data_IF_628922069620
#
_entry.id   IF_628922069620
#
_cell.length_a   1.000
_cell.length_b   1.000
_cell.length_c   1.000
_cell.angle_alpha   90.00
_cell.angle_beta   90.00
_cell.angle_gamma   90.00
#
_symmetry.space_group_name_H-M   'P 1'
#
loop_
_entity.id
_entity.type
_entity.pdbx_description
1 polymer ?
#
# COMPACT_ATOMS: atom_id res chain seq x y z
N UNK A 1 18.31 -12.96 16.24
CA UNK A 1 17.71 -11.83 15.75
C UNK A 1 16.53 -12.24 16.64
N UNK A 2 15.53 -11.41 17.11
CA UNK A 2 14.21 -10.90 17.59
C UNK A 2 13.32 -11.44 16.90
N UNK A 3 12.61 -12.70 16.72
CA UNK A 3 11.44 -12.46 15.88
C UNK A 3 10.32 -11.25 15.46
N UNK A 4 10.10 -10.63 14.41
CA UNK A 4 8.57 -9.28 14.74
C UNK A 4 7.23 -10.31 14.19
N UNK A 5 6.41 -9.65 15.14
CA UNK A 5 5.26 -9.87 15.06
C UNK A 5 3.93 -8.66 14.95
N UNK A 6 2.92 -8.94 13.81
CA UNK A 6 2.12 -7.84 13.67
C UNK A 6 1.00 -8.37 14.82
N UNK A 7 0.32 -7.34 15.66
CA UNK A 7 -0.15 -7.99 16.46
C UNK A 7 -1.90 -6.97 16.29
N UNK A 8 -1.66 -5.90 15.99
CA UNK A 8 -2.68 -4.91 15.00
C UNK A 8 -2.62 -4.52 14.33
N UNK A 9 -3.84 -4.46 13.32
CA UNK A 9 -3.40 -3.44 12.19
C UNK A 9 -4.91 -3.17 11.61
N UNK A 10 -4.73 -1.58 11.41
CA UNK A 10 -6.35 -0.55 11.18
C UNK A 10 -5.83 0.53 9.79
N UNK A 11 -6.69 0.55 9.77
CA UNK A 11 -6.61 2.05 8.06
C UNK A 11 -8.05 2.68 8.20
N UNK A 12 -7.77 4.00 7.75
CA UNK A 12 -9.44 4.52 7.66
C UNK A 12 -9.68 3.98 6.36
N UNK A 13 -11.14 4.61 5.98
CA UNK A 13 -11.65 4.10 4.91
C UNK A 13 -10.86 4.65 3.70
N UNK A 14 -10.67 4.39 2.44
CA UNK A 14 -10.35 5.06 1.19
C UNK A 14 -10.87 5.45 0.83
N UNK A 15 -10.90 7.04 0.30
CA UNK A 15 -11.73 8.20 -0.11
C UNK A 15 -10.87 8.68 -1.09
N UNK A 16 -11.90 8.60 -2.76
CA UNK A 16 -11.11 8.86 -3.76
C UNK A 16 -10.64 10.74 -3.69
N UNK A 17 -9.73 11.33 -4.40
CA UNK A 17 -8.94 12.65 -4.20
C UNK A 17 -10.25 13.26 -4.45
N UNK A 18 -10.70 14.25 -3.49
CA UNK A 18 -11.98 15.77 -3.49
C UNK A 18 -12.84 14.54 -2.69
N UNK A 19 -12.97 13.64 -2.55
CA UNK A 19 -14.20 13.14 -1.74
C UNK A 19 -14.13 13.66 -0.71
N UNK A 20 -14.67 12.74 0.57
CA UNK A 20 -15.17 13.16 1.71
C UNK A 20 -13.92 13.51 2.56
N UNK A 21 -12.81 13.39 2.28
CA UNK A 21 -11.42 13.25 3.07
C UNK A 21 -11.22 14.82 2.54
N UNK A 22 -11.62 15.27 1.85
CA UNK A 22 -10.67 16.67 1.06
C UNK A 22 -10.65 17.93 1.84
N UNK A 23 -10.90 17.87 3.19
CA UNK A 23 -10.38 18.68 3.98
C UNK A 23 -9.72 18.47 5.44
N UNK A 24 -9.32 16.84 5.22
CA UNK A 24 -8.64 16.18 6.28
C UNK A 24 -6.96 15.97 6.00
N UNK A 25 -5.99 16.82 6.58
CA UNK A 25 -4.82 16.58 6.38
C UNK A 25 -4.13 15.67 6.69
N UNK A 26 -2.75 15.42 6.54
CA UNK A 26 -2.07 13.91 6.34
C UNK A 26 -2.25 13.48 7.89
N UNK A 27 -1.64 14.41 9.16
CA UNK A 27 -1.46 14.13 9.97
C UNK A 27 -3.10 13.41 10.45
N UNK A 28 -3.91 14.60 10.62
CA UNK A 28 -5.46 13.79 10.72
C UNK A 28 -5.73 12.15 10.28
N UNK A 29 -5.21 12.23 9.44
CA UNK A 29 -5.79 10.72 8.84
C UNK A 29 -4.77 9.99 9.64
N UNK A 30 -3.48 10.17 9.57
CA UNK A 30 -2.51 9.21 10.17
C UNK A 30 -2.94 9.00 11.73
N UNK A 31 -3.58 9.65 12.21
CA UNK A 31 -4.56 9.93 13.93
C UNK A 31 -4.95 8.59 13.94
N UNK A 32 -6.00 8.23 13.41
CA UNK A 32 -7.25 7.51 13.42
C UNK A 32 -6.24 5.86 13.59
N UNK A 33 -6.12 5.68 12.34
CA UNK A 33 -5.29 4.36 12.68
C UNK A 33 -4.21 3.85 13.73
N UNK A 34 -3.36 4.94 14.17
CA UNK A 34 -2.13 4.95 15.54
C UNK A 34 -3.45 4.83 16.92
N UNK A 35 -4.05 5.70 16.91
CA UNK A 35 -4.69 5.43 18.38
C UNK A 35 -5.51 4.18 17.89
N UNK A 36 -6.27 3.44 16.93
CA UNK A 36 -7.20 2.45 16.90
C UNK A 36 -6.28 1.38 17.12
N UNK A 37 -4.75 0.68 16.57
CA UNK A 37 -3.86 -0.06 16.73
C UNK A 37 -3.10 -0.11 18.14
N UNK A 38 -3.06 0.68 18.83
CA UNK A 38 -2.94 1.36 20.38
C UNK A 38 -4.30 0.16 20.78
N UNK A 39 -5.68 0.98 20.90
CA UNK A 39 -6.63 0.43 21.77
C UNK A 39 -6.69 -0.99 21.44
N UNK A 40 -6.66 -1.71 20.35
CA UNK A 40 -6.70 -3.21 20.34
C UNK A 40 -6.17 -4.02 21.35
N UNK A 41 -4.74 -3.92 21.13
CA UNK A 41 -3.61 -4.63 22.44
C UNK A 41 -3.85 -4.18 23.10
N UNK A 42 -4.41 -2.58 23.89
CA UNK A 42 -4.35 -2.36 25.06
C UNK A 42 -2.46 -1.96 25.39
N UNK A 43 -2.39 -1.29 24.64
CA UNK A 43 -0.75 -1.41 24.86
C UNK A 43 -1.16 0.37 25.12
N UNK A 44 -0.14 0.51 26.43
CA UNK A 44 0.55 2.27 26.85
C UNK A 44 1.19 2.80 25.48
N UNK A 45 0.96 3.96 25.30
CA UNK A 45 1.61 4.66 24.56
C UNK A 45 2.97 4.82 24.37
N UNK A 46 3.59 4.83 25.96
CA UNK A 46 4.65 5.38 26.67
C UNK A 46 5.38 3.65 26.43
N UNK A 47 4.95 2.53 25.63
CA UNK A 47 5.73 1.28 25.07
C UNK A 47 6.20 1.56 24.28
N UNK A 48 5.87 2.36 23.36
CA UNK A 48 6.03 2.27 21.56
C UNK A 48 7.78 3.00 21.84
N UNK A 49 8.38 2.35 20.89
CA UNK A 49 9.83 2.70 20.73
C UNK A 49 10.08 3.41 19.30
N UNK A 50 9.40 3.59 18.35
CA UNK A 50 9.20 4.55 17.15
C UNK A 50 7.71 4.30 16.57
N UNK A 51 8.17 5.61 15.59
CA UNK A 51 6.80 5.64 14.34
C UNK A 51 7.18 5.69 13.29
N UNK A 52 7.14 4.86 12.13
CA UNK A 52 7.44 4.77 10.74
C UNK A 52 6.59 5.15 9.79
N UNK A 53 6.20 6.18 8.95
CA UNK A 53 4.92 6.28 7.98
C UNK A 53 6.02 6.30 6.26
N UNK A 54 5.15 6.15 5.42
CA UNK A 54 5.30 6.44 3.99
C UNK A 54 4.75 7.66 4.12
N UNK A 55 5.06 8.47 2.53
CA UNK A 55 3.81 9.58 2.46
C UNK A 55 5.29 9.92 1.45
N UNK A 56 4.51 9.97 -0.22
CA UNK A 56 5.14 10.19 -0.96
C UNK A 56 4.89 11.77 -1.50
N UNK A 57 3.78 12.77 -1.70
CA UNK A 57 3.36 13.95 -1.49
C UNK A 57 3.53 15.21 -0.77
N UNK A 58 4.56 15.07 0.19
CA UNK A 58 5.35 16.03 1.20
C UNK A 58 4.22 16.77 1.77
N UNK A 59 3.43 15.89 2.71
CA UNK A 59 2.84 16.38 3.35
C UNK A 59 2.94 17.36 4.42
N UNK A 60 4.56 17.80 4.16
CA UNK A 60 4.97 18.89 5.15
C UNK A 60 5.34 18.56 6.35
N UNK A 61 6.63 18.80 6.65
CA UNK A 61 7.86 18.59 7.97
C UNK A 61 7.73 17.30 7.93
N UNK A 62 7.42 16.49 9.04
CA UNK A 62 7.42 15.12 9.03
C UNK A 62 5.64 14.46 9.58
N UNK A 63 5.06 14.17 8.71
CA UNK A 63 3.54 13.81 8.72
C UNK A 63 3.71 12.45 9.51
N UNK A 64 4.60 11.45 9.60
CA UNK A 64 4.33 10.62 10.94
C UNK A 64 4.65 10.89 12.19
N UNK A 65 5.40 12.07 12.25
CA UNK A 65 5.96 12.79 13.79
C UNK A 65 4.17 13.63 14.18
N UNK A 66 3.87 14.55 13.36
CA UNK A 66 2.62 15.06 13.46
C UNK A 66 1.56 13.92 13.57
N UNK A 67 1.27 13.09 12.89
CA UNK A 67 0.24 12.17 13.49
C UNK A 67 0.74 11.30 14.91
N UNK A 68 1.55 11.35 15.30
CA UNK A 68 2.05 10.24 16.11
C UNK A 68 1.78 11.26 17.48
N UNK A 69 2.09 12.66 17.46
CA UNK A 69 1.46 13.60 18.48
C UNK A 69 0.20 14.25 18.21
N UNK A 70 -0.30 13.91 17.54
CA UNK A 70 -1.33 14.32 17.50
C UNK A 70 -2.72 12.75 17.60
N UNK A 71 -1.51 11.89 17.63
CA UNK A 71 -2.73 10.22 18.40
C UNK A 71 -2.33 10.34 19.91
N UNK A 72 -1.35 11.32 20.47
CA UNK A 72 -1.52 11.32 22.03
C UNK A 72 0.01 10.44 22.24
N UNK A 73 0.63 10.13 21.42
CA UNK A 73 2.01 9.53 21.86
C UNK A 73 3.07 10.32 22.44
N UNK A 74 3.84 9.99 23.59
CA UNK A 74 4.47 10.97 24.42
C UNK A 74 5.63 11.72 23.38
N UNK A 75 6.08 12.94 23.83
CA UNK A 75 7.32 13.70 23.04
C UNK A 75 8.54 12.67 22.65
N UNK A 76 8.58 11.98 23.84
CA UNK A 76 10.30 11.25 24.12
C UNK A 76 10.15 9.87 22.06
N UNK A 77 8.71 9.47 22.04
CA UNK A 77 8.59 9.07 20.87
C UNK A 77 9.50 8.79 19.64
N UNK A 78 10.18 8.76 18.92
CA UNK A 78 10.59 9.20 17.70
C UNK A 78 9.68 9.05 16.68
N UNK A 79 9.64 9.37 15.30
CA UNK A 79 9.08 9.48 13.90
C UNK A 79 9.84 9.64 12.80
N UNK A 80 9.64 8.57 11.86
CA UNK A 80 10.31 8.88 10.41
C UNK A 80 9.15 9.02 9.51
N UNK A 81 9.73 9.83 8.78
CA UNK A 81 8.60 10.02 7.21
C UNK A 81 10.08 9.39 6.59
N UNK A 82 8.96 8.16 5.73
CA UNK A 82 9.84 7.71 4.45
C UNK A 82 9.06 7.98 2.87
N UNK A 83 9.76 8.32 2.18
CA UNK A 83 9.39 8.51 0.92
C UNK A 83 10.47 7.19 -0.15
N UNK A 84 9.58 6.18 -0.38
CA UNK A 84 9.93 5.22 -1.70
C UNK A 84 8.71 4.95 -2.15
N UNK A 85 7.81 6.20 -2.46
CA UNK A 85 6.65 6.41 -3.49
C UNK A 85 5.03 5.34 -3.09
N UNK A 86 4.75 4.40 -3.59
CA UNK A 86 4.19 3.57 -3.29
C UNK A 86 4.17 2.30 -2.70
N UNK A 87 6.02 1.87 -2.74
CA UNK A 87 6.46 1.11 -1.73
C UNK A 87 6.07 1.57 -0.45
N UNK A 88 6.14 2.95 -0.05
CA UNK A 88 6.54 3.74 1.46
C UNK A 88 5.66 2.99 2.73
N UNK A 89 4.46 2.85 2.68
CA UNK A 89 3.88 2.08 3.67
C UNK A 89 4.20 0.69 3.84
N UNK A 90 4.48 -0.33 2.95
CA UNK A 90 5.42 -1.33 3.21
C UNK A 90 6.61 -1.75 3.53
N UNK A 91 7.37 -0.52 3.14
CA UNK A 91 8.47 -0.27 3.43
C UNK A 91 8.91 0.10 4.53
N UNK A 92 7.67 1.05 5.39
CA UNK A 92 7.57 1.02 6.59
C UNK A 92 7.81 -0.26 7.57
N UNK A 93 6.83 -0.82 7.58
CA UNK A 93 6.55 -2.38 8.08
C UNK A 93 8.18 -2.54 8.15
N UNK A 94 8.58 -3.31 6.59
CA UNK A 94 9.69 -3.90 6.84
C UNK A 94 10.84 -3.52 7.87
N UNK A 95 11.16 -2.03 7.54
CA UNK A 95 12.09 -1.20 8.50
C UNK A 95 11.33 -1.20 10.17
N UNK A 96 10.02 -1.37 10.38
CA UNK A 96 9.48 -2.20 11.51
C UNK A 96 10.09 -3.42 12.24
N UNK A 97 10.16 -4.31 11.41
CA UNK A 97 11.02 -5.52 11.45
C UNK A 97 12.19 -5.40 12.02
N UNK A 98 12.76 -4.88 10.66
CA UNK A 98 14.20 -4.70 11.47
C UNK A 98 14.64 -3.88 12.47
N UNK A 99 13.40 -2.72 13.32
CA UNK A 99 13.93 -2.01 14.31
C UNK A 99 13.96 -2.94 15.68
N UNK A 100 13.06 -3.90 15.59
CA UNK A 100 12.21 -5.40 16.43
C UNK A 100 13.89 -5.99 16.79
N UNK A 101 14.22 -6.58 15.06
CA UNK A 101 15.45 -7.00 15.04
C UNK A 101 16.62 -7.08 16.03
N UNK A 102 16.76 -5.07 16.15
CA UNK A 102 17.57 -4.75 16.38
C UNK A 102 17.57 -4.16 18.01
N UNK A 103 16.70 -4.46 18.99
CA UNK A 103 16.19 -4.32 19.89
C UNK A 103 15.35 -3.38 20.82
N UNK A 104 14.43 -3.25 19.43
CA UNK A 104 12.76 -2.20 19.64
C UNK A 104 11.90 -3.07 20.19
N UNK A 105 11.24 -2.92 20.98
CA UNK A 105 10.33 -3.87 21.76
C UNK A 105 8.73 -3.49 20.93
N UNK A 106 8.60 -2.30 20.84
CA UNK A 106 7.05 -1.98 19.60
C UNK A 106 7.29 -0.63 19.10
N UNK A 107 7.07 -0.98 17.58
CA UNK A 107 6.90 0.13 16.74
C UNK A 107 5.69 0.18 15.61
N UNK A 108 5.31 1.41 15.64
CA UNK A 108 4.14 1.44 14.94
C UNK A 108 4.34 2.18 13.57
N UNK A 109 4.63 0.88 12.46
CA UNK A 109 4.51 1.70 11.08
C UNK A 109 3.62 1.32 10.37
N UNK A 110 3.33 2.27 9.07
CA UNK A 110 2.65 2.31 8.17
C UNK A 110 2.95 3.12 7.10
N UNK A 111 1.34 3.67 6.42
CA UNK A 111 1.89 5.62 5.33
C UNK A 111 0.44 6.21 5.62
N UNK A 112 0.91 7.52 5.29
CA UNK A 112 -0.28 8.03 4.99
C UNK A 112 -0.64 8.98 3.64
N UNK A 113 -1.42 9.07 2.98
CA UNK A 113 -1.45 9.80 1.84
C UNK A 113 -2.55 10.94 1.49
N UNK A 114 -2.64 11.85 1.92
CA UNK A 114 -3.61 12.97 0.85
C UNK A 114 -3.60 13.74 -0.27
N UNK A 115 -4.37 13.08 -1.18
CA UNK A 115 -3.68 13.72 -2.88
C UNK A 115 -4.80 15.40 -2.44
N UNK A 116 -5.88 14.87 -1.64
CA UNK A 116 -6.59 16.25 -1.56
C UNK A 116 -5.99 17.79 -0.83
N UNK A 117 -4.93 16.83 0.10
CA UNK A 117 -4.22 18.23 0.58
C UNK A 117 -3.13 18.05 0.52
N UNK A 118 -2.34 17.60 -0.90
CA UNK A 118 -1.03 17.22 -1.20
C UNK A 118 -0.79 19.40 -1.28
N UNK A 119 0.52 19.77 -1.13
CA UNK A 119 1.35 21.18 -1.21
C UNK A 119 1.32 21.16 -2.77
N UNK A 120 0.91 22.58 -3.24
CA UNK A 120 1.67 23.06 -4.45
C UNK A 120 2.74 23.17 -4.69
N UNK A 121 3.47 22.24 -5.86
CA UNK A 121 4.70 22.27 -5.87
C UNK A 121 5.36 22.69 -6.83
N UNK A 122 6.78 23.97 -6.66
CA UNK A 122 7.80 24.78 -7.84
C UNK A 122 8.92 24.62 -7.68
N UNK A 123 9.37 24.07 -8.75
CA UNK A 123 11.01 24.01 -8.62
C UNK A 123 11.22 25.58 -8.20
N UNK A 124 12.36 26.09 -7.44
CA UNK A 124 12.96 27.29 -7.56
C UNK A 124 13.92 27.79 -8.80
N UNK A 125 13.93 28.97 -9.53
CA UNK A 125 14.41 29.65 -10.08
C UNK A 125 15.95 29.17 -10.39
N UNK A 126 16.43 29.15 -11.49
CA UNK A 126 18.13 28.95 -10.97
C UNK A 126 18.73 30.53 -11.02
N UNK A 127 18.33 31.06 -11.92
CA UNK A 127 18.28 32.57 -12.12
C UNK A 127 17.41 33.80 -11.62
N UNK A 128 17.88 35.06 -11.01
CA UNK A 128 17.36 36.24 -10.37
C UNK A 128 16.21 36.68 -11.59
N UNK A 129 15.24 36.68 -11.27
CA UNK A 129 13.81 36.92 -12.46
C UNK A 129 13.47 36.29 -12.94
N UNK A 130 13.98 34.94 -12.81
CA UNK A 130 12.60 33.85 -13.60
C UNK A 130 11.57 33.06 -12.44
N UNK A 131 10.49 32.81 -12.57
CA UNK A 131 9.39 32.83 -11.90
C UNK A 131 9.38 31.05 -11.54
N UNK A 132 9.01 30.99 -9.96
CA UNK A 132 9.09 29.86 -10.14
C UNK A 132 8.11 28.40 -10.92
N UNK A 133 8.88 27.34 -10.78
CA UNK A 133 8.08 26.61 -11.83
C UNK A 133 7.56 25.08 -11.70
N UNK A 134 6.19 25.43 -11.82
CA UNK A 134 5.06 24.37 -11.12
C UNK A 134 5.20 23.02 -11.76
N UNK A 135 4.90 21.93 -10.70
CA UNK A 135 5.02 20.97 -10.95
C UNK A 135 4.13 19.80 -10.56
N UNK A 136 3.26 18.86 -10.84
CA UNK A 136 2.52 17.79 -10.46
C UNK A 136 3.33 16.67 -9.43
N UNK A 137 3.91 16.11 -10.91
CA UNK A 137 5.21 14.77 -10.85
C UNK A 137 6.64 15.65 -10.82
N UNK A 138 7.09 15.04 -9.96
CA UNK A 138 8.58 14.83 -9.79
C UNK A 138 8.87 13.59 -11.03
N UNK A 139 10.31 13.95 -11.24
CA UNK A 139 11.17 12.59 -12.02
C UNK A 139 11.49 11.49 -10.77
N UNK A 140 11.21 10.15 -11.28
CA UNK A 140 11.29 9.15 -10.76
C UNK A 140 12.65 8.37 -11.45
N UNK A 141 13.14 8.88 -12.55
CA UNK A 141 14.02 8.63 -12.93
C UNK A 141 14.64 9.71 -13.69
N UNK A 142 16.70 9.70 -13.46
CA UNK A 142 17.17 11.18 -14.02
C UNK A 142 17.04 11.29 -15.45
N UNK A 143 16.87 10.19 -16.13
CA UNK A 143 16.92 9.83 -17.86
C UNK A 143 15.33 10.24 -18.46
N UNK A 144 15.05 11.12 -18.74
CA UNK A 144 13.75 11.12 -19.46
C UNK A 144 13.16 10.34 -20.22
N UNK A 145 13.87 9.87 -21.34
CA UNK A 145 13.45 8.04 -21.89
C UNK A 145 13.31 7.16 -21.29
N UNK A 146 13.25 7.25 -19.38
CA UNK A 146 13.40 5.95 -18.78
C UNK A 146 12.20 7.04 -17.62
N UNK A 147 11.44 7.37 -17.67
CA UNK A 147 10.93 8.44 -16.75
C UNK A 147 9.74 8.43 -17.56
N UNK A 148 8.97 7.18 -17.86
CA UNK A 148 7.31 7.41 -18.40
C UNK A 148 6.49 8.02 -17.25
N UNK A 149 5.04 8.63 -18.24
CA UNK A 149 3.96 8.63 -17.17
C UNK A 149 3.73 7.28 -17.13
N UNK A 150 3.32 7.53 -15.50
CA UNK A 150 2.74 5.82 -15.12
C UNK A 150 1.58 5.06 -16.14
N UNK A 151 0.50 5.86 -16.43
CA UNK A 151 -0.51 5.54 -17.46
C UNK A 151 0.19 5.08 -18.75
N UNK A 152 1.18 5.49 -19.25
CA UNK A 152 1.21 5.02 -20.35
C UNK A 152 2.65 3.58 -20.28
N UNK A 153 3.55 3.93 -18.74
CA UNK A 153 3.99 2.70 -18.65
C UNK A 153 3.00 1.22 -18.12
N UNK A 154 2.19 1.75 -17.85
CA UNK A 154 1.14 0.44 -17.21
C UNK A 154 0.80 0.06 -19.19
N UNK A 155 0.20 0.85 -19.67
CA UNK A 155 -0.12 0.11 -21.55
C UNK A 155 1.12 -0.08 -22.58
N UNK A 156 2.37 0.33 -22.15
CA UNK A 156 3.51 -0.38 -22.32
C UNK A 156 3.70 -1.30 -21.77
N UNK A 157 3.63 -1.95 -20.20
CA UNK A 157 3.25 -3.60 -19.51
C UNK A 157 2.56 -4.27 -20.21
N UNK A 158 1.36 -3.61 -20.64
CA UNK A 158 0.07 -4.56 -21.13
C UNK A 158 0.42 -5.27 -22.55
N UNK A 159 0.84 -4.03 -23.42
CA UNK A 159 1.62 -4.44 -24.59
C UNK A 159 2.76 -5.88 -24.96
N UNK A 160 3.64 -5.25 -23.95
CA UNK A 160 4.89 -6.21 -23.24
C UNK A 160 4.30 -7.67 -22.95
N UNK A 161 3.38 -7.84 -22.17
CA UNK A 161 2.67 -8.98 -21.32
C UNK A 161 1.85 -9.86 -22.24
N UNK A 162 1.27 -8.83 -23.55
CA UNK A 162 0.31 -9.47 -24.13
C UNK A 162 -1.04 -9.45 -23.52
N UNK A 163 -1.64 -8.40 -22.62
CA UNK A 163 -2.53 -8.50 -21.12
C UNK A 163 -3.78 -7.81 -22.41
N UNK A 164 -4.91 -8.52 -23.21
CA UNK A 164 -5.59 -7.68 -23.47
C UNK A 164 -6.77 -6.83 -22.93
N UNK A 165 -7.73 -5.94 -23.88
CA UNK A 165 -8.37 -4.95 -22.62
C UNK A 165 -9.24 -5.72 -22.02
N UNK A 166 -10.03 -6.74 -22.81
CA UNK A 166 -11.33 -7.26 -22.11
C UNK A 166 -11.04 -8.00 -20.92
N UNK A 167 -9.88 -9.03 -20.77
CA UNK A 167 -9.36 -9.25 -19.87
C UNK A 167 -8.35 -8.31 -18.49
N UNK A 168 -8.15 -6.82 -18.88
CA UNK A 168 -8.19 -5.85 -17.48
C UNK A 168 -9.33 -5.83 -17.35
N UNK A 169 -10.06 -5.55 -18.18
CA UNK A 169 -11.53 -5.01 -17.57
C UNK A 169 -12.19 -6.17 -16.74
N UNK A 170 -11.94 -7.26 -17.25
CA UNK A 170 -12.55 -8.52 -15.87
C UNK A 170 -12.00 -8.45 -15.00
N UNK A 171 -11.09 -8.40 -14.94
CA UNK A 171 -10.20 -8.05 -13.28
C UNK A 171 -10.74 -6.64 -12.64
N UNK A 172 -10.70 -5.45 -13.07
CA UNK A 172 -11.26 -4.27 -12.99
C UNK A 172 -12.84 -4.82 -12.47
N UNK A 173 -13.46 -5.11 -12.75
CA UNK A 173 -14.80 -6.15 -12.66
C UNK A 173 -14.72 -6.81 -11.31
N UNK A 174 -14.19 -7.84 -11.79
CA UNK A 174 -13.86 -8.65 -10.51
C UNK A 174 -13.52 -8.45 -9.30
N UNK A 175 -12.15 -6.93 -8.98
CA UNK A 175 -11.75 -6.27 -8.16
C UNK A 175 -13.20 -5.17 -7.43
N UNK A 176 -14.02 -4.66 -7.86
CA UNK A 176 -14.77 -3.95 -7.11
C UNK A 176 -16.13 -4.91 -6.76
N UNK A 177 -16.42 -5.98 -7.49
CA UNK A 177 -16.82 -7.34 -7.15
C UNK A 177 -16.94 -7.81 -5.73
N UNK A 178 -15.62 -8.24 -5.62
CA UNK A 178 -15.27 -8.66 -4.60
C UNK A 178 -15.27 -7.85 -2.92
N UNK A 179 -14.45 -6.61 -3.40
CA UNK A 179 -14.98 -5.76 -2.41
C UNK A 179 -16.46 -4.99 -2.54
N UNK A 180 -17.39 -5.31 -3.25
CA UNK A 180 -18.74 -4.88 -2.09
C UNK A 180 -19.00 -6.35 -2.04
N UNK A 181 -18.65 -7.44 -2.06
CA UNK A 181 -19.22 -8.83 -1.73
C UNK A 181 -18.38 -9.14 0.04
N UNK A 182 -17.64 -8.61 0.03
CA UNK A 182 -16.35 -8.85 0.89
C UNK A 182 -15.83 -7.03 1.80
N UNK A 183 -17.15 -6.49 2.18
CA UNK A 183 -16.81 -5.26 2.82
C UNK A 183 -15.39 -5.42 4.17
N UNK A 184 -14.95 -4.45 4.25
CA UNK A 184 -13.99 -4.70 5.34
C UNK A 184 -14.83 -4.98 6.44
N UNK A 185 -13.96 -5.91 7.20
CA UNK A 185 -14.62 -7.07 9.01
C UNK A 185 -14.43 -5.80 9.88
N UNK A 186 -14.96 -6.54 10.66
CA UNK A 186 -15.30 -5.35 11.80
C UNK A 186 -14.35 -5.22 12.65
N UNK A 187 -13.55 -4.41 12.92
CA UNK A 187 -12.14 -3.38 13.30
C UNK A 187 -11.12 -3.67 12.82
N UNK A 188 -11.46 -3.61 11.07
CA UNK A 188 -10.52 -2.90 10.26
C UNK A 188 -10.49 -1.43 9.85
N UNK A 189 -11.26 -0.92 9.38
CA UNK A 189 -11.27 0.53 9.65
C UNK A 189 -11.60 1.43 10.71
N UNK A 190 -10.64 2.19 11.41
CA UNK A 190 -10.82 3.41 11.83
C UNK A 190 -11.15 4.10 11.46
N UNK A 191 -12.54 5.03 12.23
CA UNK A 191 -13.63 5.69 11.83
C UNK A 191 -12.91 7.17 11.45
N UNK A 192 -13.38 7.76 10.70
CA UNK A 192 -13.04 9.35 10.54
C UNK A 192 -13.86 9.88 9.59
N UNK A 193 -14.31 11.21 9.65
CA UNK A 193 -15.04 12.11 9.39
C UNK A 193 -16.75 11.19 9.24
N UNK A 194 -16.85 10.18 9.81
CA UNK A 194 -18.18 9.82 9.56
C UNK A 194 -18.28 8.43 7.92
N UNK A 195 -17.20 8.09 7.87
CA UNK A 195 -16.81 6.81 6.54
C UNK A 195 -16.35 5.82 7.64
N UNK A 196 -17.28 4.92 7.88
CA UNK A 196 -16.69 3.50 8.11
C UNK A 196 -16.48 2.21 7.22
N UNK A 197 -16.45 2.86 5.89
CA UNK A 197 -16.35 1.78 5.14
C UNK A 197 -15.74 2.43 3.45
N UNK A 198 -14.77 2.03 2.49
CA UNK A 198 -14.59 2.36 1.64
C UNK A 198 -15.37 3.39 0.71
N UNK A 199 -15.01 4.40 0.12
CA UNK A 199 -16.17 5.06 -0.98
C UNK A 199 -16.20 5.17 -2.07
N UNK A 200 -15.68 4.11 -2.65
CA UNK A 200 -15.83 4.11 -4.37
C UNK A 200 -15.65 3.04 -4.70
N UNK A 201 -15.89 1.96 -3.78
CA UNK A 201 -16.34 -0.11 -4.46
C UNK A 201 -17.62 0.57 -5.52
N UNK A 202 -17.73 0.01 -6.43
CA UNK A 202 -19.17 0.20 -7.09
C UNK A 202 -19.59 -0.80 -8.48
N UNK A 203 -20.81 -1.00 -8.88
CA UNK A 203 -20.85 -2.27 -9.90
C UNK A 203 -20.50 -1.72 -11.08
N UNK A 204 -19.31 -2.57 -11.64
CA UNK A 204 -18.90 -2.02 -12.64
C UNK A 204 -19.50 -3.14 -13.36
N UNK A 205 -19.79 -2.73 -14.47
CA UNK A 205 -20.24 -3.77 -16.08
C UNK A 205 -19.29 -4.07 -17.17
N UNK A 206 -19.44 -5.16 -17.74
CA UNK A 206 -18.45 -5.27 -19.13
C UNK A 206 -19.08 -4.42 -19.92
N UNK A 207 -20.41 -4.04 -20.60
CA UNK A 207 -21.19 -2.90 -21.17
C UNK A 207 -20.45 -1.61 -21.17
N UNK A 208 -20.41 -1.46 -19.46
CA UNK A 208 -19.84 0.17 -19.36
C UNK A 208 -18.16 0.07 -19.57
N UNK A 209 -18.02 -0.59 -18.95
CA UNK A 209 -16.14 -1.32 -19.57
C UNK A 209 -15.58 -0.90 -20.93
N UNK A 210 -16.59 -1.81 -22.11
CA UNK A 210 -16.44 -1.78 -23.53
C UNK A 210 -16.34 -0.33 -24.45
N UNK A 211 -17.28 0.60 -23.72
CA UNK A 211 -17.23 2.03 -24.39
C UNK A 211 -16.14 2.94 -23.67
N UNK A 212 -15.71 2.52 -22.98
CA UNK A 212 -14.55 3.36 -22.44
C UNK A 212 -13.50 3.93 -23.32
N UNK A 213 -12.87 4.99 -24.23
CA UNK A 213 -11.88 4.94 -24.98
C UNK A 213 -10.40 4.62 -23.64
N UNK A 214 -9.86 4.33 -24.59
CA UNK A 214 -8.18 3.78 -24.05
C UNK A 214 -7.72 5.27 -23.52
N UNK A 215 -7.05 5.60 -22.38
CA UNK A 215 -6.24 6.44 -21.81
C UNK A 215 -4.68 6.77 -21.95
N UNK A 216 -4.19 5.65 -22.73
CA UNK A 216 -3.05 5.08 -23.18
C UNK A 216 -3.14 4.06 -24.00
N UNK A 217 -2.24 3.60 -24.69
CA UNK A 217 -1.88 2.32 -25.66
C UNK A 217 -3.18 2.24 -26.60
N UNK A 218 -3.39 1.20 -27.00
CA UNK A 218 -3.93 0.79 -28.77
C UNK A 218 -5.65 0.45 -28.23
N UNK A 219 -6.27 0.38 -28.55
CA UNK A 219 -7.89 -0.21 -28.55
C UNK A 219 -7.73 -1.56 -27.85
N UNK A 220 -7.07 -2.35 -28.35
CA UNK A 220 -7.02 -3.76 -28.05
C UNK A 220 -6.04 -4.27 -26.76
N UNK A 221 -4.83 -3.21 -26.14
CA UNK A 221 -4.05 -3.52 -25.33
C UNK A 221 -3.84 -2.46 -24.38
N UNK A 222 -4.84 -1.13 -24.39
CA UNK A 222 -4.52 -0.02 -24.15
C UNK A 222 -5.23 -0.13 -22.52
N UNK A 223 -4.88 0.52 -21.40
CA UNK A 223 -5.35 1.30 -20.38
C UNK A 223 -6.67 2.23 -20.58
N UNK A 224 -7.48 1.91 -19.33
CA UNK A 224 -8.93 2.50 -19.68
C UNK A 224 -8.99 3.46 -18.54
N UNK A 225 -10.07 4.31 -17.76
CA UNK A 225 -10.20 4.83 -16.76
C UNK A 225 -10.68 3.71 -15.57
N UNK A 226 -11.30 2.32 -16.33
CA UNK A 226 -11.57 1.23 -15.78
C UNK A 226 -10.40 0.48 -14.80
N UNK A 227 -9.24 0.44 -15.72
CA UNK A 227 -8.04 -0.62 -15.02
C UNK A 227 -7.34 0.06 -14.81
N UNK A 228 -7.58 1.80 -13.86
CA UNK A 228 -6.79 2.23 -13.47
C UNK A 228 -6.76 2.63 -11.87
N UNK A 229 -6.62 2.94 -10.99
CA UNK A 229 -6.31 3.01 -9.67
C UNK A 229 -6.88 4.72 -9.61
N UNK A 230 -7.81 4.90 -9.21
CA UNK A 230 -8.08 6.33 -8.90
C UNK A 230 -6.72 7.10 -7.80
N UNK A 231 -6.61 8.37 -7.70
CA UNK A 231 -5.64 9.29 -6.93
C UNK A 231 -7.05 9.26 -5.68
N UNK A 232 -6.35 8.98 -4.39
CA UNK A 232 -7.53 8.61 -3.11
C UNK A 232 -6.59 9.33 -1.83
N UNK A 233 -6.86 9.49 -0.70
CA UNK A 233 -6.81 10.07 0.66
C UNK A 233 -6.86 9.08 1.28
N UNK A 234 -5.90 8.01 2.39
CA UNK A 234 -6.06 7.28 3.81
C UNK A 234 -5.24 7.51 4.11
N UNK A 235 -4.85 6.88 5.52
CA UNK A 235 -3.66 6.35 6.11
C UNK A 235 -4.11 4.61 6.66
N UNK A 236 -3.05 3.96 6.95
CA UNK A 236 -2.87 2.82 7.29
C UNK A 236 -1.69 2.54 8.44
N UNK A 237 -2.25 1.98 9.26
CA UNK A 237 -1.18 1.70 10.80
C UNK A 237 -1.31 0.31 10.73
N UNK A 238 0.08 -0.58 11.27
CA UNK A 238 0.35 -1.91 11.81
C UNK A 238 1.41 -1.59 13.03
N UNK A 239 0.78 -2.20 14.27
CA UNK A 239 2.15 -2.53 15.15
C UNK A 239 2.54 -3.70 15.07
N UNK A 240 3.77 -3.50 15.45
CA UNK A 240 4.92 -4.14 15.13
C UNK A 240 5.81 -4.75 16.46
N UNK A 241 5.76 -5.52 17.00
CA UNK A 241 5.84 -6.01 18.45
C UNK A 241 7.19 -7.01 17.98
N UNK A 242 8.21 -7.15 19.30
CA UNK A 242 9.34 -8.51 19.73
C UNK A 242 8.42 -9.24 20.62
N UNK A 243 8.91 -10.38 20.03
CA UNK A 243 8.24 -11.86 21.22
C UNK A 243 8.07 -11.42 22.47
N UNK A 244 9.03 -10.85 22.94
CA UNK A 244 9.11 -10.69 24.72
C UNK A 244 8.04 -9.34 24.89
N UNK A 245 7.52 -8.43 24.00
CA UNK A 245 6.46 -7.38 23.85
C UNK A 245 4.72 -8.50 23.55
N UNK A 246 5.32 -9.45 22.48
CA UNK A 246 3.86 -10.22 22.71
C UNK A 246 3.60 -11.01 23.93
N UNK A 247 4.69 -11.21 24.22
CA UNK A 247 3.98 -12.32 25.69
C UNK A 247 3.80 -11.43 26.75
N UNK A 248 3.72 -10.24 26.28
CA UNK A 248 3.22 -8.87 27.86
C UNK A 248 1.68 -8.72 27.33
N UNK A 249 1.14 -8.96 25.55
CA UNK A 249 -0.18 -8.77 25.43
C UNK A 249 -1.00 -9.73 24.92
N UNK A 250 -2.38 -9.30 25.27
CA UNK A 250 -3.74 -10.39 24.60
C UNK A 250 -3.68 -10.27 23.10
N UNK A 251 -2.82 -11.10 23.02
CA UNK A 251 -2.88 -11.22 20.89
C UNK A 251 -3.52 -12.56 21.04
N UNK A 252 -4.46 -12.96 20.16
CA UNK A 252 -5.34 -14.35 19.37
C UNK A 252 -4.43 -14.92 18.97
N UNK A 253 -3.81 -14.11 17.36
CA UNK A 253 -3.21 -14.36 16.32
C UNK A 253 -2.62 -13.67 15.64
N UNK A 254 -1.22 -13.34 16.52
CA UNK A 254 -0.24 -12.68 15.84
C UNK A 254 0.38 -13.05 14.40
N UNK A 255 0.76 -12.35 13.59
CA UNK A 255 1.53 -12.61 12.43
C UNK A 255 2.94 -12.47 12.35
N UNK A 256 3.87 -13.34 12.70
CA UNK A 256 5.00 -13.16 12.52
C UNK A 256 5.94 -13.35 11.31
N UNK A 257 6.14 -12.12 10.69
CA UNK A 257 7.33 -11.64 9.69
C UNK A 257 8.51 -12.77 8.80
N UNK A 258 7.94 -13.28 8.31
CA UNK A 258 8.57 -14.20 7.93
C UNK A 258 10.49 -13.86 7.06
N UNK A 259 9.59 -12.93 6.09
CA UNK A 259 10.73 -12.60 5.55
C UNK A 259 10.50 -11.28 4.89
N UNK A 260 11.29 -9.97 4.40
CA UNK A 260 10.74 -8.91 3.31
C UNK A 260 11.94 -9.13 2.38
N UNK A 261 11.95 -8.47 1.49
CA UNK A 261 12.33 -8.15 0.21
C UNK A 261 12.12 -6.66 -0.60
N UNK A 262 12.94 -5.87 -0.78
CA UNK A 262 12.69 -4.84 -1.90
C UNK A 262 13.68 -5.14 -2.51
N UNK A 263 13.53 -4.46 -3.87
CA UNK A 263 14.27 -4.54 -4.95
C UNK A 263 14.27 -3.59 -6.10
N UNK A 264 15.36 -3.16 -6.77
CA UNK A 264 15.42 -2.14 -7.64
C UNK A 264 15.10 -2.96 -9.41
N UNK A 265 14.38 -2.30 -10.50
CA UNK A 265 13.93 -2.69 -11.52
C UNK A 265 14.43 -1.53 -12.58
N UNK A 266 13.89 -1.97 -13.52
CA UNK A 266 13.53 -0.81 -14.64
C UNK A 266 12.63 0.08 -14.91
N UNK A 267 13.44 1.42 -14.32
CA UNK A 267 12.45 2.29 -14.40
C UNK A 267 11.10 2.76 -15.41
N UNK A 268 11.57 2.48 -16.18
CA UNK A 268 10.61 2.18 -17.71
C UNK A 268 9.30 1.25 -17.69
N UNK A 269 9.88 0.21 -16.86
CA UNK A 269 9.04 -0.87 -16.65
C UNK A 269 8.22 -0.93 -14.88
N UNK A 270 8.35 0.13 -14.45
CA UNK A 270 7.83 0.07 -12.75
C UNK A 270 6.84 -0.91 -12.28
N UNK A 271 6.13 -1.84 -13.12
CA UNK A 271 4.91 -2.14 -12.14
C UNK A 271 5.47 -3.76 -12.67
N UNK A 272 6.65 -4.11 -13.15
CA UNK A 272 7.13 -5.60 -12.84
C UNK A 272 7.96 -5.69 -11.62
N UNK A 273 8.27 -4.68 -11.11
CA UNK A 273 9.68 -4.74 -9.96
C UNK A 273 8.96 -5.93 -8.76
N UNK A 274 7.70 -5.75 -8.29
CA UNK A 274 7.46 -6.41 -7.16
C UNK A 274 7.54 -8.27 -8.08
N UNK A 275 7.77 -8.37 -8.55
CA UNK A 275 8.07 -9.94 -9.32
C UNK A 275 8.91 -10.64 -8.59
N UNK A 276 10.10 -10.00 -9.07
CA UNK A 276 11.68 -10.25 -8.63
C UNK A 276 11.59 -10.22 -7.12
N UNK A 277 10.73 -9.22 -6.18
CA UNK A 277 10.96 -8.98 -5.06
C UNK A 277 10.50 -10.19 -4.02
N UNK A 278 9.34 -10.73 -4.88
CA UNK A 278 8.66 -11.81 -4.27
C UNK A 278 9.15 -13.06 -4.96
N UNK A 279 9.64 -12.84 -5.92
CA UNK A 279 10.58 -14.40 -6.53
C UNK A 279 11.75 -14.56 -5.54
N UNK A 280 12.13 -13.84 -5.19
CA UNK A 280 13.58 -13.34 -4.37
C UNK A 280 13.31 -14.00 -2.84
N UNK A 281 12.31 -13.31 -2.76
CA UNK A 281 11.60 -13.66 -0.88
C UNK A 281 11.43 -15.15 -0.52
N UNK A 282 11.09 -15.46 -2.22
CA UNK A 282 10.26 -16.81 -1.96
C UNK A 282 11.35 -18.17 -2.13
N UNK A 283 12.35 -17.71 -3.19
CA UNK A 283 13.63 -18.56 -3.46
C UNK A 283 14.23 -19.08 -1.99
N UNK A 284 14.30 -17.46 -1.38
CA UNK A 284 15.66 -17.19 -0.22
C UNK A 284 14.90 -18.37 0.83
N UNK A 285 13.74 -18.55 0.81
CA UNK A 285 13.05 -19.37 1.68
C UNK A 285 12.22 -20.61 1.37
N UNK A 286 13.04 -21.30 0.40
CA UNK A 286 12.64 -22.40 -0.36
C UNK A 286 11.06 -22.45 -0.19
N UNK A 287 10.17 -21.83 -0.32
CA UNK A 287 8.63 -21.77 -0.19
C UNK A 287 8.35 -21.75 -1.90
N UNK A 288 7.22 -22.51 -2.26
CA UNK A 288 6.36 -22.76 -3.63
C UNK A 288 5.16 -21.58 -3.36
N UNK A 289 5.42 -20.82 -4.73
CA UNK A 289 4.54 -20.19 -4.80
C UNK A 289 2.54 -20.46 -4.49
N UNK A 290 2.58 -21.92 -4.71
CA UNK A 290 1.18 -22.16 -4.66
C UNK A 290 0.83 -22.57 -3.26
N UNK A 291 2.01 -22.42 -2.15
CA UNK A 291 1.37 -22.26 -1.12
C UNK A 291 1.11 -21.32 -0.44
N UNK A 292 0.94 -20.04 -1.19
CA UNK A 292 0.78 -19.07 -0.23
C UNK A 292 -1.22 -19.24 -0.50
N UNK A 293 -1.23 -18.90 1.05
CA UNK A 293 -2.98 -18.86 1.22
C UNK A 293 -3.54 -17.60 0.57
N UNK A 294 -3.29 -16.63 1.05
CA UNK A 294 -3.30 -15.40 1.27
C UNK A 294 -2.59 -14.10 0.01
N UNK A 295 -2.74 -13.76 -1.19
CA UNK A 295 -1.63 -12.70 -2.18
C UNK A 295 -2.81 -11.04 -1.63
N UNK A 296 -1.97 -9.99 -1.14
CA UNK A 296 -2.51 -8.58 -1.35
C UNK A 296 -1.29 -8.21 -2.34
N UNK A 297 -1.59 -8.13 -3.42
CA UNK A 297 -1.15 -7.18 -4.54
C UNK A 297 -1.45 -6.32 -5.09
N UNK A 298 -0.66 -4.78 -4.90
CA UNK A 298 -1.24 -3.95 -5.34
C UNK A 298 -1.97 -3.71 -6.71
N UNK A 299 -2.86 -3.06 -6.94
CA UNK A 299 -3.97 -2.83 -8.31
C UNK A 299 -3.91 -1.53 -8.80
N UNK A 300 -2.73 -0.94 -8.47
CA UNK A 300 -2.37 0.47 -9.62
C UNK A 300 -3.21 0.26 -10.91
N UNK A 301 -2.68 -0.54 -12.00
CA UNK A 301 -2.82 -0.62 -12.59
C UNK A 301 -3.61 -2.36 -12.95
N UNK A 302 -5.14 -2.73 -13.34
CA UNK A 302 -5.35 -4.11 -13.74
C UNK A 302 -3.97 -4.72 -14.76
N UNK A 303 -3.91 -4.46 -15.49
CA UNK A 303 -2.25 -4.85 -16.30
C UNK A 303 -1.33 -5.24 -15.76
N UNK A 304 -0.39 -4.41 -14.37
CA UNK A 304 0.09 -4.71 -13.77
C UNK A 304 0.02 -5.48 -12.48
N UNK A 305 -1.29 -5.59 -12.26
CA UNK A 305 -1.45 -6.44 -11.04
C UNK A 305 -1.51 -8.03 -11.58
N UNK A 306 -2.18 -8.09 -12.81
CA UNK A 306 -2.75 -9.13 -13.52
C UNK A 306 -0.63 -9.76 -14.21
N UNK A 307 0.24 -9.01 -14.28
CA UNK A 307 1.07 -9.19 -14.69
C UNK A 307 2.22 -9.79 -13.56
N UNK A 308 1.75 -9.13 -12.01
CA UNK A 308 2.63 -9.54 -10.94
C UNK A 308 1.65 -11.02 -10.44
N UNK A 309 0.84 -11.10 -10.32
CA UNK A 309 0.43 -12.35 -9.91
C UNK A 309 0.39 -13.51 -10.60
N UNK A 310 0.49 -13.51 -12.44
CA UNK A 310 1.34 -14.01 -12.71
C UNK A 310 2.84 -14.78 -13.11
N UNK A 311 3.35 -13.90 -12.83
CA UNK A 311 4.73 -13.53 -12.75
C UNK A 311 5.57 -14.04 -11.18
N UNK A 312 4.49 -14.25 -10.32
CA UNK A 312 4.79 -14.32 -8.81
C UNK A 312 4.51 -15.80 -8.86
N UNK A 313 3.06 -16.11 -9.71
CA UNK A 313 2.09 -17.41 -9.87
C UNK A 313 1.62 -17.73 -8.39
N UNK A 314 1.16 -16.30 -8.73
CA UNK A 314 -0.25 -16.53 -7.62
C UNK A 314 -1.50 -17.33 -7.69
N UNK A 315 -2.17 -17.85 -6.92
CA UNK A 315 -3.31 -18.82 -7.21
C UNK A 315 -4.52 -17.52 -7.71
N UNK A 316 -5.46 -17.20 -8.16
CA UNK A 316 -6.79 -16.42 -8.53
C UNK A 316 -7.53 -16.64 -7.06
N UNK A 317 -7.56 -17.45 -5.95
CA UNK A 317 -8.08 -17.56 -5.38
C UNK A 317 -7.71 -17.17 -3.82
N UNK A 318 -6.24 -17.01 -3.45
CA UNK A 318 -5.60 -16.47 -2.69
C UNK A 318 -5.49 -14.50 -3.44
N UNK A 319 -5.56 -14.36 -4.73
CA UNK A 319 -5.67 -12.90 -5.20
C UNK A 319 -6.49 -11.86 -4.60
N UNK A 320 -6.34 -10.82 -3.71
CA UNK A 320 -7.00 -9.69 -3.08
C UNK A 320 -8.51 -10.22 -3.10
N UNK A 321 -8.50 -10.87 -2.20
CA UNK A 321 -9.70 -11.58 -1.75
C UNK A 321 -11.17 -10.69 -1.64
N UNK A 322 -10.68 -9.61 -0.72
CA UNK A 322 -11.62 -8.55 -0.79
C UNK A 322 -11.67 -7.36 -1.43
N UNK A 323 -11.36 -7.55 -2.91
CA UNK A 323 -11.11 -6.31 -4.38
C UNK A 323 -9.52 -5.54 -3.82
N UNK A 324 -9.23 -5.07 -4.56
CA UNK A 324 -7.86 -4.30 -4.51
C UNK A 324 -8.19 -2.52 -4.46
N UNK A 325 -6.86 -2.20 -5.09
CA UNK A 325 -6.40 -0.72 -5.30
C UNK A 325 -7.59 -0.18 -6.43
N UNK A 326 -7.74 -0.83 -7.26
CA UNK A 326 -8.81 -0.34 -8.44
C UNK A 326 -10.06 -0.11 -7.97
N UNK A 327 -10.39 -1.00 -6.87
CA UNK A 327 -11.82 -1.00 -6.26
C UNK A 327 -11.75 0.01 -5.01
N UNK A 328 -10.77 0.15 -4.43
CA UNK A 328 -10.56 1.30 -3.33
C UNK A 328 -10.06 2.48 -3.49
N UNK A 329 -9.00 2.35 -4.72
CA UNK A 329 -8.53 3.55 -4.67
C UNK A 329 -6.95 3.71 -4.33
N UNK A 330 -6.16 4.49 -4.79
CA UNK A 330 -4.31 4.83 -4.47
C UNK A 330 -3.53 5.66 -3.89
N UNK A 331 -3.65 5.46 -2.48
CA UNK A 331 -3.07 6.80 -1.74
C UNK A 331 -1.84 6.11 -2.03
N UNK A 332 -1.00 6.71 -2.80
CA UNK A 332 0.31 6.52 -2.82
C UNK A 332 1.11 5.87 -1.33
N UNK A 333 1.55 6.87 -0.80
CA UNK A 333 2.25 6.59 0.31
C UNK A 333 1.77 5.37 1.84
N UNK A 334 0.17 5.54 1.47
CA UNK A 334 -0.46 4.28 2.40
C UNK A 334 -0.71 3.45 1.79
N UNK A 335 -0.49 2.90 0.37
CA UNK A 335 -1.12 2.01 0.21
C UNK A 335 -0.07 0.71 0.27
N UNK A 336 0.72 0.47 0.06
CA UNK A 336 1.64 -0.78 1.27
C UNK A 336 1.01 -1.29 2.41
N UNK A 337 1.18 0.18 2.96
CA UNK A 337 0.22 -0.42 4.64
C UNK A 337 -1.12 -0.72 4.46
N UNK A 338 -2.04 -0.45 3.60
CA UNK A 338 -2.83 -0.50 3.35
C UNK A 338 -3.44 -2.40 2.85
N UNK A 339 -2.42 -2.65 2.01
CA UNK A 339 -2.41 -3.98 1.79
C UNK A 339 -1.61 -4.96 3.28
N UNK A 340 -1.16 -4.60 3.91
CA UNK A 340 -0.38 -5.52 5.15
C UNK A 340 -1.69 -5.06 6.06
N UNK A 341 -2.41 -4.36 6.57
CA UNK A 341 -3.78 -4.09 6.85
C UNK A 341 -5.01 -5.23 6.86
N UNK A 342 -4.82 -4.77 5.16
CA UNK A 342 -5.81 -6.23 4.23
C UNK A 342 -5.22 -7.62 4.79
N UNK A 343 -3.69 -8.08 4.64
CA UNK A 343 -3.29 -9.09 4.39
C UNK A 343 -4.01 -9.56 6.18
N UNK A 344 -3.30 -8.88 7.27
CA UNK A 344 -3.72 -8.99 8.59
C UNK A 344 -5.26 -9.48 8.50
N UNK A 345 -6.10 -9.21 8.36
CA UNK A 345 -7.64 -9.44 7.96
C UNK A 345 -7.82 -10.16 7.44
N UNK A 346 -7.47 -10.58 6.21
CA UNK A 346 -7.45 -12.18 5.86
C UNK A 346 -7.28 -13.15 6.23
N UNK A 347 -6.00 -12.83 6.76
CA UNK A 347 -5.03 -14.12 7.17
C UNK A 347 -5.90 -14.80 8.83
N UNK A 348 -6.30 -13.70 9.63
CA UNK A 348 -6.94 -14.07 10.57
C UNK A 348 -7.89 -15.48 10.51
N UNK A 349 -8.77 -15.35 9.40
CA UNK A 349 -9.44 -16.71 8.75
C UNK A 349 -8.52 -17.85 8.45
N UNK A 350 -7.33 -17.67 8.30
CA UNK A 350 -6.58 -19.16 7.89
C UNK A 350 -6.31 -19.84 9.18
N UNK A 351 -6.08 -21.12 8.35
CA UNK A 351 -5.16 -22.06 9.78
C UNK A 351 -3.65 -21.84 10.18
N UNK A 352 -3.49 -22.37 11.14
CA UNK A 352 -2.05 -21.64 11.59
C UNK A 352 -0.96 -22.60 10.79
N UNK A 353 0.04 -21.70 10.58
CA UNK A 353 1.01 -22.07 9.90
C UNK A 353 0.50 -21.33 8.06
N UNK A 354 -0.57 -21.03 7.82
CA UNK A 354 -0.95 -20.05 6.31
C UNK A 354 0.08 -19.04 6.26
N UNK A 355 0.57 -19.45 4.98
CA UNK A 355 1.64 -18.04 4.21
C UNK A 355 0.76 -16.95 4.23
N UNK A 356 1.50 -15.51 4.31
CA UNK A 356 0.79 -14.68 3.91
C UNK A 356 1.48 -13.58 2.87
N UNK A 357 1.11 -13.22 1.66
CA UNK A 357 2.52 -12.30 0.71
C UNK A 357 1.12 -10.87 0.59
N UNK A 358 2.15 -9.68 0.98
CA UNK A 358 1.79 -8.35 0.04
C UNK A 358 3.13 -7.85 -0.55
N UNK A 359 2.41 -7.73 -1.57
CA UNK A 359 3.84 -7.08 -2.79
C UNK A 359 2.95 -5.92 -3.71
N UNK A 360 4.04 -4.53 -4.04
CA UNK A 360 3.84 -3.52 -4.30
C UNK A 360 4.78 -3.13 -5.49
N UNK A 361 4.33 -2.67 -6.53
CA UNK A 361 5.74 -1.49 -7.42
C UNK A 361 5.53 -0.38 -6.71
N UNK A 362 6.58 0.85 -7.38
CA UNK A 362 6.56 1.69 -7.57
C UNK A 362 7.34 2.80 -8.17
N UNK A 363 7.23 3.50 -8.71
CA UNK A 363 7.61 4.59 -9.68
C UNK A 363 9.03 4.66 -9.00
N UNK A 364 9.97 4.84 -10.34
CA UNK A 364 11.61 4.26 -10.83
C UNK A 364 12.07 3.19 -10.52
N UNK A 365 10.86 1.90 -10.54
CA UNK A 365 10.82 0.25 -10.84
C UNK A 365 11.66 0.17 -9.70
N UNK A 366 11.01 0.54 -8.25
CA UNK A 366 10.96 -0.18 -7.29
C UNK A 366 9.71 -1.04 -7.01
N UNK A 367 10.24 -2.24 -6.13
CA UNK A 367 9.29 -3.36 -5.49
C UNK A 367 9.52 -3.89 -4.40
N UNK A 368 8.32 -4.16 -3.46
CA UNK A 368 8.52 -4.92 -2.58
C UNK A 368 7.55 -5.67 -2.22
N UNK A 369 8.16 -6.67 -1.36
CA UNK A 369 7.34 -7.59 -0.91
C UNK A 369 7.84 -8.46 0.93
N UNK A 370 6.21 -8.61 1.06
CA UNK A 370 6.38 -8.72 2.94
C UNK A 370 6.01 -10.36 3.05
N UNK A 371 6.29 -11.23 3.47
CA UNK A 371 6.18 -12.65 3.56
C UNK A 371 5.47 -12.88 5.44
N UNK A 372 4.11 -13.22 5.69
CA UNK A 372 3.96 -13.50 7.00
C UNK A 372 3.58 -15.11 6.94
N UNK A 373 3.10 -15.34 8.47
CA UNK A 373 2.91 -16.02 8.51
C UNK A 373 1.98 -16.39 10.05
N UNK A 374 0.79 -16.94 10.53
CA UNK A 374 0.07 -17.48 11.61
C UNK A 374 0.64 -18.40 12.42
#
# INVERSE_FOLDING_TARGET
>A
MSAAYLVAARRTAVAPRNGAFKAVEADELGEAPIRAVLSDVDIASDAIDDVIFGNALYAGGNPARLAALRAGLPDRVPALTIDSQCCGGLDAIMMAADRIANGADAVIAGGVESFSRAPLRARRPRDAGEAPQPYDRPPFAPWPERDPDMIAAAATLAAAFDIPRDRQDAFAIASHSKAMANPPGDGEIAPLAGLTRDAFPRALTESLCSRLPPIAGDPFLGVTRATVAVEADAAAAVLVVSETMLRRLTVARPLRVVAASRCGGDPAMPGTAPIAAARNLLAARQIAPETIAVAEIMEAFAAQAIACAEGISIAESALNRGGGGLARGHPIGASGAILAVRLWHEMQREAPGALGLAAIAAAGGLGSALLVTI
#
